data_IF_966072210121
#
_entry.id   IF_966072210121
#
_cell.length_a   1.000
_cell.length_b   1.000
_cell.length_c   1.000
_cell.angle_alpha   90.00
_cell.angle_beta   90.00
_cell.angle_gamma   90.00
#
_symmetry.space_group_name_H-M   'P 1'
#
loop_
_entity.id
_entity.type
_entity.pdbx_description
1 polymer ?
#
# COMPACT_ATOMS: atom_id res chain seq x y z
N UNK A 1 1.30 13.30 23.67
CA UNK A 1 0.04 13.71 23.07
C UNK A 1 0.15 13.01 21.61
N UNK A 2 -0.19 12.49 20.96
CA UNK A 2 -0.89 12.47 19.54
C UNK A 2 -1.57 13.49 18.82
N UNK A 3 -1.71 13.72 17.75
CA UNK A 3 -2.69 14.32 16.82
C UNK A 3 -4.36 14.02 17.37
N UNK A 4 -3.98 12.65 17.32
CA UNK A 4 -5.67 12.25 17.17
C UNK A 4 -6.03 12.27 18.90
N UNK A 5 -5.13 12.24 19.86
CA UNK A 5 -5.66 12.89 21.30
C UNK A 5 -5.41 13.94 21.01
N UNK A 6 -5.14 14.86 20.89
CA UNK A 6 -5.46 17.02 20.20
C UNK A 6 -6.75 17.01 19.63
N UNK A 7 -7.45 16.31 18.69
CA UNK A 7 -8.06 16.41 17.84
C UNK A 7 -9.69 16.35 18.75
N UNK A 8 -9.45 14.62 19.98
CA UNK A 8 -10.24 14.52 21.04
C UNK A 8 -10.22 15.35 21.91
N UNK A 9 -9.40 16.22 22.76
CA UNK A 9 -9.21 17.07 23.44
C UNK A 9 -10.07 18.55 22.98
N UNK A 10 -9.42 18.97 21.91
CA UNK A 10 -10.49 19.84 21.21
C UNK A 10 -11.95 19.71 20.90
N UNK A 11 -12.19 18.19 20.85
CA UNK A 11 -13.50 17.83 20.89
C UNK A 11 -14.58 18.26 21.91
N UNK A 12 -13.52 17.53 23.15
CA UNK A 12 -14.24 17.96 24.41
C UNK A 12 -14.60 18.67 24.94
N UNK A 13 -13.27 19.87 24.62
CA UNK A 13 -13.40 21.60 24.82
C UNK A 13 -14.44 22.12 24.20
N UNK A 14 -15.15 21.89 23.09
CA UNK A 14 -15.94 22.21 22.52
C UNK A 14 -17.57 22.08 22.81
N UNK A 15 -17.52 19.87 23.21
CA UNK A 15 -18.88 19.73 24.13
C UNK A 15 -18.83 19.96 25.34
N UNK A 16 -18.07 20.72 26.00
CA UNK A 16 -17.84 21.11 27.73
C UNK A 16 -18.44 22.61 27.19
N UNK A 17 -18.37 23.50 26.43
CA UNK A 17 -18.43 25.09 26.43
C UNK A 17 -20.02 24.45 25.55
N UNK A 18 -20.30 24.05 24.87
CA UNK A 18 -21.90 22.98 24.36
C UNK A 18 -22.49 23.14 25.56
N UNK A 19 -21.69 22.34 26.17
CA UNK A 19 -23.05 21.90 27.64
C UNK A 19 -22.76 22.93 28.56
N UNK A 20 -21.81 23.76 28.66
CA UNK A 20 -22.05 25.68 29.55
C UNK A 20 -22.86 26.29 29.37
N UNK A 21 -23.20 26.52 28.20
CA UNK A 21 -24.17 27.29 27.32
C UNK A 21 -23.32 28.56 26.92
N UNK A 22 -22.16 28.38 26.57
CA UNK A 22 -21.19 29.54 26.21
C UNK A 22 -21.29 29.70 24.91
N UNK A 23 -21.60 28.19 23.78
CA UNK A 23 -22.05 27.87 22.37
C UNK A 23 -23.20 27.96 21.80
N UNK A 24 -23.58 28.38 21.50
CA UNK A 24 -24.85 28.17 20.40
C UNK A 24 -25.07 26.86 19.60
N UNK A 25 -24.23 25.89 19.60
CA UNK A 25 -24.11 24.73 18.68
C UNK A 25 -25.17 23.83 19.62
N UNK A 26 -25.42 22.43 18.71
CA UNK A 26 -25.46 21.27 19.08
C UNK A 26 -24.21 20.43 18.96
N UNK A 27 -24.44 19.44 19.84
CA UNK A 27 -23.03 18.83 19.76
C UNK A 27 -22.98 17.61 18.62
N UNK A 28 -24.19 17.37 17.67
CA UNK A 28 -24.32 16.83 16.43
C UNK A 28 -23.90 17.36 15.35
N UNK A 29 -23.68 19.15 15.68
CA UNK A 29 -23.23 19.68 14.44
C UNK A 29 -21.70 20.03 14.28
N UNK A 30 -20.99 19.35 15.29
CA UNK A 30 -19.30 19.84 15.47
C UNK A 30 -19.04 18.68 14.19
N UNK A 31 -18.32 19.40 13.37
CA UNK A 31 -17.43 18.32 12.10
C UNK A 31 -16.29 17.68 13.06
N UNK A 32 -15.81 16.44 11.97
CA UNK A 32 -14.44 16.19 12.31
C UNK A 32 -13.33 17.19 12.78
N UNK A 33 -12.60 17.14 13.80
CA UNK A 33 -11.76 18.39 14.67
C UNK A 33 -10.32 17.75 13.60
N UNK A 34 -9.72 18.37 12.89
CA UNK A 34 -8.31 18.14 12.30
C UNK A 34 -7.78 18.95 12.92
N UNK A 35 -6.21 18.62 13.10
CA UNK A 35 -4.72 19.38 14.11
C UNK A 35 -3.70 19.12 12.33
N UNK A 36 -3.08 19.74 12.31
CA UNK A 36 -1.96 20.30 11.17
C UNK A 36 -0.87 20.69 11.46
N UNK A 37 0.04 20.35 11.05
CA UNK A 37 1.35 20.50 11.16
C UNK A 37 1.06 22.45 10.78
N UNK A 38 1.62 23.15 11.67
CA UNK A 38 1.97 24.92 11.58
C UNK A 38 2.92 24.78 10.22
N UNK A 39 2.97 25.33 9.30
CA UNK A 39 3.90 25.87 8.43
C UNK A 39 5.30 26.38 8.76
N UNK A 40 5.46 27.29 10.08
CA UNK A 40 6.14 27.79 10.60
C UNK A 40 6.59 27.20 11.90
N UNK A 41 7.64 26.47 12.30
CA UNK A 41 7.75 25.51 13.25
C UNK A 41 7.80 26.58 14.98
N UNK A 42 7.87 28.26 14.50
CA UNK A 42 7.65 28.77 15.80
C UNK A 42 6.41 29.15 16.33
N UNK A 43 5.29 28.33 15.40
CA UNK A 43 3.66 28.46 15.54
C UNK A 43 3.45 27.24 16.04
N UNK A 44 4.67 26.79 17.07
CA UNK A 44 3.79 25.12 17.87
C UNK A 44 4.17 24.14 17.19
N UNK A 45 3.88 22.98 17.58
CA UNK A 45 3.84 21.48 17.24
C UNK A 45 2.60 21.34 16.17
N UNK A 46 0.77 21.53 16.47
CA UNK A 46 0.05 21.83 16.24
C UNK A 46 -0.69 22.59 15.50
N UNK A 47 -1.84 22.70 14.92
CA UNK A 47 -2.61 24.21 14.75
C UNK A 47 -4.18 23.69 14.14
N UNK A 48 -5.24 24.17 14.14
CA UNK A 48 -6.12 24.33 13.80
C UNK A 48 -7.06 25.61 13.44
N UNK A 49 -8.06 25.23 12.17
CA UNK A 49 -8.19 26.46 12.59
C UNK A 49 -10.17 26.27 12.94
N UNK A 50 -10.45 25.47 13.59
CA UNK A 50 -12.06 25.11 14.42
C UNK A 50 -12.93 26.19 14.47
N UNK A 51 -12.04 27.07 15.03
CA UNK A 51 -12.51 28.27 15.64
C UNK A 51 -13.19 29.16 14.84
N UNK A 52 -12.07 29.62 13.43
CA UNK A 52 -12.45 29.77 12.31
C UNK A 52 -13.64 29.37 11.74
N UNK A 53 -13.93 27.89 11.58
CA UNK A 53 -15.07 27.06 10.81
C UNK A 53 -16.48 27.07 11.89
N UNK A 54 -16.52 27.57 12.77
CA UNK A 54 -17.31 27.01 14.05
C UNK A 54 -17.80 28.40 14.62
N UNK A 55 -17.07 29.25 14.85
CA UNK A 55 -17.52 30.90 15.38
C UNK A 55 -18.72 31.16 14.94
N UNK A 56 -19.45 31.64 13.84
CA UNK A 56 -20.39 31.87 13.35
C UNK A 56 -21.38 31.09 13.44
N UNK A 57 -21.03 29.78 13.44
CA UNK A 57 -22.37 28.62 13.57
C UNK A 57 -22.61 28.65 14.86
N UNK A 58 -21.81 28.76 16.26
CA UNK A 58 -21.86 29.04 17.61
C UNK A 58 -22.56 30.46 18.58
N UNK A 59 -22.44 31.25 17.46
CA UNK A 59 -23.01 32.97 17.75
C UNK A 59 -21.93 33.39 18.30
N UNK A 60 -20.93 33.15 17.52
CA UNK A 60 -19.98 34.08 18.26
C UNK A 60 -18.96 34.50 16.96
N UNK A 61 -17.61 35.25 17.66
CA UNK A 61 -16.93 35.69 16.43
C UNK A 61 -15.49 34.31 16.53
N UNK A 62 -14.98 34.40 15.36
CA UNK A 62 -13.94 32.98 15.52
C UNK A 62 -13.03 33.21 16.38
N UNK A 63 -12.57 34.90 16.54
CA UNK A 63 -11.62 35.07 17.92
C UNK A 63 -11.71 34.63 18.79
N UNK A 64 -12.84 35.25 19.52
CA UNK A 64 -13.99 34.57 20.97
C UNK A 64 -13.76 33.48 20.98
N UNK A 65 -14.37 32.71 19.78
CA UNK A 65 -14.21 30.97 19.87
C UNK A 65 -13.15 30.73 20.35
N UNK A 66 -12.08 30.99 19.87
CA UNK A 66 -10.30 30.42 19.39
C UNK A 66 -9.97 31.13 21.04
N UNK A 67 -10.39 32.39 21.86
CA UNK A 67 -9.69 32.43 23.39
C UNK A 67 -10.33 31.99 24.07
N UNK A 68 -11.85 31.31 23.67
CA UNK A 68 -12.61 30.22 25.04
C UNK A 68 -11.89 28.75 24.72
N UNK A 69 -11.48 28.62 24.00
CA UNK A 69 -10.65 27.21 23.18
C UNK A 69 -9.31 27.14 23.67
N UNK A 70 -8.32 28.20 23.83
CA UNK A 70 -7.30 28.60 24.49
C UNK A 70 -7.30 28.27 25.49
N UNK A 71 -7.98 28.99 26.34
CA UNK A 71 -8.10 28.93 27.94
C UNK A 71 -8.46 27.70 28.17
N UNK A 72 -9.31 27.23 27.90
CA UNK A 72 -9.89 25.21 28.08
C UNK A 72 -8.88 24.28 27.86
N UNK A 73 -8.32 24.33 26.77
CA UNK A 73 -7.14 23.92 26.56
C UNK A 73 -5.48 23.87 27.06
N UNK A 74 -5.51 25.12 27.67
CA UNK A 74 -4.40 25.60 28.77
C UNK A 74 -3.88 24.55 29.63
N UNK A 75 -5.42 23.86 29.94
CA UNK A 75 -5.49 23.30 31.60
C UNK A 75 -5.31 21.72 30.54
N UNK A 76 -5.07 21.17 29.80
CA UNK A 76 -5.52 19.68 29.18
C UNK A 76 -4.19 19.73 29.66
N UNK A 77 -3.42 18.32 30.01
CA UNK A 77 -2.04 17.73 30.02
C UNK A 77 -1.84 17.64 28.87
N UNK A 78 -0.38 18.20 28.60
CA UNK A 78 0.63 17.60 27.91
C UNK A 78 0.47 18.72 26.69
N UNK A 79 -0.34 19.99 27.30
CA UNK A 79 -0.21 21.19 26.18
C UNK A 79 0.62 22.14 26.94
N UNK A 80 1.73 22.56 26.35
CA UNK A 80 2.47 23.79 27.21
C UNK A 80 1.92 24.94 27.07
N UNK A 81 1.09 25.18 25.83
CA UNK A 81 0.31 26.54 25.53
C UNK A 81 -0.32 26.35 24.14
N UNK A 82 -1.57 27.23 24.09
CA UNK A 82 -1.92 27.82 23.11
C UNK A 82 -1.75 29.21 22.59
N UNK A 83 -1.31 29.35 21.01
CA UNK A 83 -1.56 30.77 20.79
C UNK A 83 -2.25 31.69 19.91
N UNK A 84 -3.06 32.12 19.54
CA UNK A 84 -3.93 32.33 18.44
C UNK A 84 -3.20 33.51 17.65
N UNK A 85 -3.51 32.81 16.25
CA UNK A 85 -2.82 33.96 15.17
C UNK A 85 -4.10 34.22 14.13
N UNK A 86 -4.23 35.65 14.17
CA UNK A 86 -5.23 36.39 12.92
C UNK A 86 -6.47 35.93 13.53
N UNK A 87 -7.36 36.06 12.59
CA UNK A 87 -8.71 35.93 13.19
C UNK A 87 -9.12 34.87 14.10
N UNK A 88 -8.85 33.41 14.17
CA UNK A 88 -9.32 32.56 15.22
C UNK A 88 -8.33 31.52 14.89
N UNK A 89 -6.68 31.07 14.32
CA UNK A 89 -5.85 29.73 14.30
C UNK A 89 -5.41 29.89 15.64
N UNK A 90 -5.71 28.61 15.95
CA UNK A 90 -4.96 28.41 17.38
C UNK A 90 -3.80 27.54 17.15
N UNK A 91 -2.54 27.82 17.24
CA UNK A 91 -1.26 27.44 17.10
C UNK A 91 -1.28 26.65 18.38
N UNK A 92 -1.26 25.05 18.45
CA UNK A 92 -0.93 24.61 20.03
C UNK A 92 0.64 23.73 20.26
N UNK A 93 1.31 23.81 20.91
CA UNK A 93 2.91 23.81 21.32
C UNK A 93 2.31 22.70 22.79
N UNK A 94 3.16 21.52 22.70
CA UNK A 94 2.89 20.43 23.11
C UNK A 94 3.82 20.54 24.57
N UNK A 95 3.94 19.84 25.59
CA UNK A 95 4.95 19.74 26.56
C UNK A 95 6.38 19.45 26.28
N UNK A 96 7.48 19.25 26.51
CA UNK A 96 8.38 18.83 25.83
C UNK A 96 8.62 17.46 26.57
N UNK A 97 7.99 17.04 27.67
CA UNK A 97 7.82 15.45 28.13
C UNK A 97 6.72 14.76 27.32
N UNK A 98 6.17 15.25 26.15
CA UNK A 98 5.62 14.45 25.45
C UNK A 98 5.97 13.78 24.10
N UNK A 99 7.10 14.60 23.47
CA UNK A 99 7.68 13.96 22.52
C UNK A 99 8.61 12.93 23.38
N UNK A 100 9.12 13.20 24.92
CA UNK A 100 10.05 11.71 25.41
C UNK A 100 8.77 10.64 25.42
N UNK A 101 7.77 11.51 25.63
CA UNK A 101 6.73 9.88 26.26
C UNK A 101 6.77 9.25 24.89
N UNK A 102 6.01 9.55 23.90
CA UNK A 102 5.90 9.03 22.49
C UNK A 102 7.16 8.16 22.15
N UNK A 103 8.46 8.72 22.38
CA UNK A 103 9.56 8.09 21.84
C UNK A 103 9.96 6.90 22.60
N UNK A 104 9.50 7.12 24.38
CA UNK A 104 9.55 5.79 25.34
C UNK A 104 8.62 4.84 24.64
N UNK A 105 7.15 5.27 24.13
CA UNK A 105 5.88 4.38 23.79
C UNK A 105 6.54 3.62 22.35
N UNK A 106 7.72 4.22 21.46
CA UNK A 106 8.59 3.82 20.59
C UNK A 106 9.45 2.56 20.62
N UNK A 107 9.66 3.17 21.75
CA UNK A 107 11.12 2.28 22.23
C UNK A 107 10.42 0.87 22.89
N UNK A 108 9.35 1.04 23.85
CA UNK A 108 9.10 -0.11 24.21
C UNK A 108 8.15 -0.79 23.27
N UNK A 109 7.78 -0.29 22.52
CA UNK A 109 6.69 -1.03 21.81
C UNK A 109 7.20 -1.90 20.42
N UNK A 110 8.40 -1.36 20.16
CA UNK A 110 9.54 -2.10 19.22
C UNK A 110 9.03 -2.41 18.25
N UNK A 111 9.19 -3.84 17.80
CA UNK A 111 8.44 -4.23 15.98
C UNK A 111 6.70 -4.09 16.24
N UNK A 112 6.28 -4.03 17.28
CA UNK A 112 4.58 -3.89 17.17
C UNK A 112 4.64 -2.42 17.01
N UNK A 113 5.37 -1.70 17.15
CA UNK A 113 4.62 0.09 17.11
C UNK A 113 4.44 0.44 15.50
N UNK A 114 2.89 0.83 15.40
CA UNK A 114 2.07 0.99 14.35
C UNK A 114 1.71 0.09 13.59
N UNK A 115 1.52 -1.03 14.35
CA UNK A 115 0.47 -2.45 14.25
C UNK A 115 -0.73 -2.07 14.62
N UNK A 116 -1.34 -2.47 14.00
CA UNK A 116 -3.29 -1.85 14.42
C UNK A 116 -3.52 -3.50 14.06
N UNK A 117 -5.40 -2.97 14.61
CA UNK A 117 -6.50 -4.18 14.40
C UNK A 117 -7.26 -3.67 13.55
N UNK A 118 -7.22 -2.61 13.22
CA UNK A 118 -8.60 -1.82 12.46
C UNK A 118 -8.77 -2.92 11.27
N UNK A 119 -8.64 -3.73 10.92
CA UNK A 119 -8.70 -4.83 9.63
C UNK A 119 -9.05 -6.65 10.02
N UNK A 120 -8.93 -6.45 11.61
CA UNK A 120 -8.90 -7.69 12.33
C UNK A 120 -10.35 -8.37 11.62
N UNK A 121 -10.55 -9.41 11.61
CA UNK A 121 -11.46 -10.72 11.01
C UNK A 121 -11.67 -10.43 9.69
N UNK A 122 -10.69 -9.33 8.97
CA UNK A 122 -10.85 -9.01 7.41
C UNK A 122 -10.17 -10.16 6.82
N UNK A 123 -10.59 -11.20 5.55
CA UNK A 123 -9.82 -11.97 5.20
C UNK A 123 -9.56 -11.02 3.63
N UNK A 124 -8.51 -10.88 3.11
CA UNK A 124 -8.39 -10.25 1.75
C UNK A 124 -7.81 -11.11 0.88
N UNK A 125 -7.94 -11.46 -0.42
CA UNK A 125 -7.48 -11.85 -1.35
C UNK A 125 -6.85 -10.92 -2.10
N UNK A 126 -5.34 -10.43 -2.47
CA UNK A 126 -4.66 -9.99 -3.13
C UNK A 126 -3.83 -10.06 -4.45
N UNK A 127 -4.18 -10.24 -5.85
CA UNK A 127 -3.86 -10.56 -6.94
C UNK A 127 -2.87 -9.47 -7.26
N UNK A 128 -1.48 -9.83 -7.67
CA UNK A 128 -0.13 -8.78 -8.48
C UNK A 128 0.59 -9.55 -8.99
N UNK A 129 1.20 -8.83 -9.77
CA UNK A 129 2.13 -9.50 -11.03
C UNK A 129 1.21 -10.14 -12.19
N UNK A 130 0.79 -11.23 -11.79
CA UNK A 130 -0.06 -11.83 -12.78
C UNK A 130 0.71 -12.18 -14.33
N UNK A 131 1.98 -12.22 -14.48
CA UNK A 131 2.58 -12.00 -15.82
C UNK A 131 2.27 -13.04 -16.02
N UNK A 132 1.93 -12.75 -17.84
CA UNK A 132 2.00 -14.10 -18.96
C UNK A 132 3.32 -14.89 -18.95
N UNK A 133 3.88 -16.04 -18.90
CA UNK A 133 4.36 -17.28 -19.09
C UNK A 133 5.18 -17.15 -20.24
N UNK A 134 5.14 -16.11 -20.69
CA UNK A 134 5.70 -16.12 -22.24
C UNK A 134 7.12 -14.88 -22.49
N UNK A 135 7.54 -14.33 -21.10
CA UNK A 135 9.20 -14.43 -21.69
C UNK A 135 9.48 -13.90 -19.79
N UNK A 136 10.18 -13.25 -19.69
CA UNK A 136 11.50 -13.05 -18.40
C UNK A 136 10.90 -11.48 -17.37
N UNK A 137 10.34 -11.75 -16.44
CA UNK A 137 9.87 -10.45 -15.71
C UNK A 137 10.96 -9.28 -16.16
N UNK A 138 10.34 -8.22 -16.54
CA UNK A 138 11.07 -6.90 -16.81
C UNK A 138 11.11 -5.75 -15.35
N UNK A 139 11.38 -4.94 -15.35
CA UNK A 139 11.56 -3.93 -14.65
C UNK A 139 9.96 -3.64 -13.99
N UNK A 140 9.01 -3.48 -15.53
CA UNK A 140 7.71 -3.68 -14.80
C UNK A 140 7.11 -4.29 -13.94
N UNK A 141 7.42 -5.53 -14.14
CA UNK A 141 6.27 -6.34 -13.01
C UNK A 141 7.25 -6.38 -11.99
N UNK A 142 8.69 -6.22 -11.96
CA UNK A 142 8.93 -5.88 -10.63
C UNK A 142 8.74 -4.66 -9.57
N UNK A 143 8.13 -3.97 -10.36
CA UNK A 143 7.58 -2.43 -9.66
C UNK A 143 5.88 -3.12 -8.81
N UNK A 144 5.55 -3.99 -9.81
CA UNK A 144 4.22 -4.11 -9.27
C UNK A 144 4.67 -5.60 -8.05
N UNK A 145 5.13 -6.15 -8.31
CA UNK A 145 5.84 -6.99 -7.23
C UNK A 145 5.82 -6.21 -5.65
N UNK A 146 7.10 -5.54 -5.85
CA UNK A 146 7.25 -4.20 -4.64
C UNK A 146 5.56 -3.47 -4.30
N UNK A 147 5.23 -3.24 -5.11
CA UNK A 147 3.68 -2.51 -4.50
C UNK A 147 2.72 -3.54 -3.80
N UNK A 148 2.47 -4.71 -4.63
CA UNK A 148 1.67 -5.35 -4.49
C UNK A 148 2.18 -5.98 -2.44
N UNK A 149 3.60 -6.76 -2.69
CA UNK A 149 3.48 -6.97 -1.17
C UNK A 149 4.34 -5.84 -0.24
N UNK A 150 4.31 -4.49 -0.32
CA UNK A 150 4.33 -3.81 0.59
C UNK A 150 2.87 -3.84 1.16
N UNK A 151 2.04 -3.24 0.26
CA UNK A 151 0.63 -3.12 0.55
C UNK A 151 0.06 -4.47 1.33
N UNK A 152 0.58 -5.92 1.03
CA UNK A 152 0.29 -6.79 1.86
C UNK A 152 0.91 -6.67 3.20
N UNK A 153 1.95 -5.89 3.50
CA UNK A 153 2.24 -6.61 4.73
C UNK A 153 2.11 -5.19 5.19
N UNK A 154 1.34 -4.38 4.72
CA UNK A 154 0.76 -3.11 5.33
C UNK A 154 -0.71 -3.44 6.54
N UNK A 155 -1.66 -4.23 5.22
CA UNK A 155 -2.61 -4.61 5.55
C UNK A 155 -2.54 -5.66 6.85
N UNK A 156 -2.08 -6.77 7.07
CA UNK A 156 -1.04 -7.33 7.73
C UNK A 156 -1.04 -6.96 9.10
N UNK A 157 0.10 -6.20 8.57
CA UNK A 157 0.03 -5.04 10.11
C UNK A 157 -0.90 -4.55 10.47
N UNK A 158 -1.79 -4.43 10.21
CA UNK A 158 -3.40 -3.82 10.47
C UNK A 158 -4.09 -4.76 11.10
N UNK A 159 -3.78 -6.25 10.64
CA UNK A 159 -4.78 -6.89 11.19
C UNK A 159 -5.56 -7.88 10.60
N UNK A 160 -5.15 -7.42 9.00
CA UNK A 160 -5.96 -8.79 8.17
C UNK A 160 -5.44 -9.92 7.53
N UNK A 161 -5.80 -10.66 7.55
CA UNK A 161 -5.49 -12.11 6.61
C UNK A 161 -5.62 -12.17 5.59
N UNK A 162 -3.85 -12.12 5.34
CA UNK A 162 -3.93 -11.49 3.73
C UNK A 162 -3.42 -13.22 2.64
N UNK A 163 -4.17 -13.50 1.58
CA UNK A 163 -3.69 -14.28 0.35
C UNK A 163 -3.15 -13.32 -0.63
N UNK A 164 -2.30 -13.80 -0.58
CA UNK A 164 -1.29 -13.52 -1.81
C UNK A 164 -1.19 -14.06 -3.22
N UNK A 165 -2.46 -13.46 -4.37
CA UNK A 165 -2.20 -14.57 -5.59
C UNK A 165 -1.35 -13.73 -6.52
N UNK A 166 -1.04 -15.44 -7.61
CA UNK A 166 -0.80 -14.83 -8.55
C UNK A 166 -1.82 -15.64 -9.89
N UNK A 167 -1.92 -14.63 -10.08
CA UNK A 167 -3.17 -15.72 -11.64
C UNK A 167 -2.28 -16.01 -12.45
N UNK A 168 -2.28 -17.21 -13.13
CA UNK A 168 -1.67 -17.80 -14.00
C UNK A 168 -2.20 -18.16 -15.46
N UNK A 169 -2.02 -17.47 -16.36
CA UNK A 169 -2.67 -17.85 -17.41
C UNK A 169 -1.36 -18.16 -18.55
N UNK A 170 -2.39 -19.76 -18.77
CA UNK A 170 -1.48 -20.93 -19.42
C UNK A 170 -2.38 -20.53 -21.12
N UNK A 171 -3.10 -20.52 -21.24
CA UNK A 171 -3.83 -20.13 -22.48
C UNK A 171 -4.14 -18.82 -23.09
N UNK A 172 -4.78 -19.03 -24.58
CA UNK A 172 -5.03 -18.10 -25.26
C UNK A 172 -3.29 -17.53 -26.50
N UNK A 173 -3.87 -16.39 -27.51
CA UNK A 173 -3.00 -16.01 -28.14
C UNK A 173 -1.78 -15.59 -27.96
N UNK A 174 -1.27 -15.29 -27.06
CA UNK A 174 0.05 -14.79 -26.64
C UNK A 174 0.93 -16.47 -25.95
N UNK A 175 0.14 -17.08 -25.62
CA UNK A 175 0.60 -18.92 -25.62
C UNK A 175 0.83 -19.30 -26.85
N UNK A 176 0.09 -19.49 -27.88
CA UNK A 176 0.00 -19.76 -28.86
C UNK A 176 1.04 -19.10 -30.04
N UNK A 177 1.17 -17.68 -29.44
CA UNK A 177 2.66 -17.16 -30.56
C UNK A 177 3.90 -18.13 -29.85
N UNK A 178 4.07 -18.12 -28.23
CA UNK A 178 5.00 -18.30 -27.71
C UNK A 178 5.26 -19.78 -28.01
N UNK A 179 4.73 -20.56 -28.26
CA UNK A 179 4.46 -22.30 -28.68
C UNK A 179 5.23 -22.33 -29.89
N UNK A 180 4.76 -21.02 -30.94
CA UNK A 180 5.25 -21.10 -32.18
C UNK A 180 6.95 -20.73 -32.36
N UNK A 181 7.15 -19.53 -31.62
CA UNK A 181 8.21 -18.85 -31.70
C UNK A 181 9.53 -20.66 -31.21
N UNK A 182 8.86 -21.13 -29.91
CA UNK A 182 9.70 -22.18 -29.87
C UNK A 182 10.18 -23.57 -30.36
N UNK A 183 9.21 -23.38 -31.46
CA UNK A 183 9.02 -25.06 -32.04
C UNK A 183 10.16 -24.14 -33.62
N UNK A 184 10.12 -22.38 -34.23
CA UNK A 184 10.47 -22.20 -34.77
C UNK A 184 12.05 -22.29 -34.59
N UNK A 185 12.55 -21.83 -33.05
CA UNK A 185 13.93 -21.79 -32.85
C UNK A 185 14.40 -23.67 -32.69
N UNK A 186 13.75 -24.40 -32.10
CA UNK A 186 14.03 -26.17 -32.40
C UNK A 186 14.41 -26.43 -33.54
N UNK A 187 13.47 -26.18 -34.52
CA UNK A 187 13.88 -26.11 -35.83
C UNK A 187 15.35 -25.68 -36.70
N UNK A 188 15.74 -24.50 -36.20
CA UNK A 188 16.98 -23.82 -36.30
C UNK A 188 16.23 -22.63 -37.56
N UNK A 189 14.71 -22.24 -37.54
CA UNK A 189 14.10 -21.61 -38.55
C UNK A 189 13.88 -20.12 -37.44
N UNK A 190 13.30 -18.77 -38.25
CA UNK A 190 13.17 -17.63 -37.13
C UNK A 190 11.74 -17.89 -37.49
N UNK A 191 11.51 -17.41 -35.67
CA UNK A 191 10.07 -16.65 -35.08
C UNK A 191 9.10 -16.28 -36.09
N UNK A 192 8.20 -16.26 -35.82
CA UNK A 192 7.33 -15.51 -36.99
C UNK A 192 6.91 -14.24 -36.63
N UNK A 193 6.83 -13.59 -37.90
CA UNK A 193 6.34 -11.82 -37.09
C UNK A 193 6.05 -11.26 -35.95
N UNK A 194 4.71 -12.14 -35.57
CA UNK A 194 3.49 -12.28 -34.48
C UNK A 194 4.54 -13.32 -33.23
N UNK A 195 5.71 -13.63 -33.91
CA UNK A 195 6.41 -14.33 -32.47
C UNK A 195 7.27 -13.34 -31.32
N UNK A 196 7.46 -14.64 -30.11
CA UNK A 196 8.47 -13.53 -29.52
C UNK A 196 9.70 -14.23 -30.07
N UNK A 197 10.77 -13.12 -30.09
CA UNK A 197 12.28 -12.86 -30.07
C UNK A 197 13.29 -12.97 -29.17
N UNK A 198 14.31 -13.14 -28.95
CA UNK A 198 15.61 -13.25 -28.52
C UNK A 198 16.17 -14.54 -27.50
N UNK A 199 16.95 -14.42 -27.30
CA UNK A 199 17.78 -15.28 -26.60
C UNK A 199 17.55 -16.52 -25.96
N UNK A 200 16.07 -15.80 -25.07
CA UNK A 200 15.44 -17.03 -23.79
C UNK A 200 14.59 -17.73 -24.88
N UNK A 201 13.80 -17.50 -26.28
CA UNK A 201 13.49 -18.20 -26.48
C UNK A 201 14.25 -19.22 -27.23
N UNK A 202 15.53 -19.52 -27.86
CA UNK A 202 16.47 -20.47 -28.20
C UNK A 202 17.04 -21.30 -27.10
N UNK A 203 17.09 -20.75 -25.52
CA UNK A 203 17.13 -21.33 -24.27
C UNK A 203 16.51 -22.62 -24.05
N UNK A 204 15.00 -21.56 -23.90
CA UNK A 204 13.71 -22.79 -23.61
C UNK A 204 13.40 -23.59 -24.91
N UNK A 205 13.59 -23.55 -26.07
CA UNK A 205 13.18 -24.51 -27.13
C UNK A 205 14.44 -25.31 -26.92
N UNK A 206 15.75 -25.32 -26.20
CA UNK A 206 17.16 -26.27 -26.01
C UNK A 206 16.61 -26.95 -25.10
N UNK A 207 15.91 -26.66 -23.95
CA UNK A 207 15.68 -27.20 -22.63
C UNK A 207 13.95 -27.82 -22.91
N UNK A 208 13.23 -27.55 -23.73
CA UNK A 208 12.41 -29.16 -24.25
C UNK A 208 12.76 -29.71 -24.80
N UNK A 209 13.70 -29.55 -25.55
CA UNK A 209 14.32 -30.63 -26.35
C UNK A 209 15.51 -31.63 -25.38
N UNK A 210 16.21 -31.33 -24.25
CA UNK A 210 16.99 -31.34 -23.24
C UNK A 210 16.35 -32.47 -22.88
N UNK A 211 15.18 -32.14 -21.66
CA UNK A 211 14.05 -32.21 -21.10
C UNK A 211 13.44 -33.99 -21.74
N UNK A 212 13.12 -33.46 -22.83
CA UNK A 212 12.52 -34.59 -23.98
C UNK A 212 13.22 -36.09 -24.09
N UNK A 213 14.61 -35.26 -24.13
CA UNK A 213 15.78 -36.58 -24.47
C UNK A 213 16.16 -37.34 -23.16
N UNK A 214 16.54 -36.49 -21.78
CA UNK A 214 16.92 -36.96 -20.79
C UNK A 214 15.74 -38.13 -20.65
N UNK A 215 14.06 -37.52 -20.44
CA UNK A 215 13.25 -38.75 -20.52
C UNK A 215 13.07 -39.78 -21.46
N UNK A 216 13.70 -39.96 -22.24
CA UNK A 216 13.86 -41.12 -23.31
C UNK A 216 13.04 -41.20 -24.23
N UNK A 217 12.31 -39.92 -24.16
CA UNK A 217 10.85 -39.36 -25.45
C UNK A 217 11.17 -39.61 -26.75
N UNK A 218 10.29 -39.86 -27.52
CA UNK A 218 10.96 -39.63 -28.63
C UNK A 218 10.95 -37.81 -29.04
N UNK A 219 12.10 -37.22 -30.08
CA UNK A 219 12.17 -35.74 -30.66
C UNK A 219 10.88 -35.32 -30.67
N UNK A 220 10.40 -34.28 -30.17
CA UNK A 220 9.27 -33.39 -30.04
C UNK A 220 8.85 -32.76 -31.75
N UNK A 221 10.02 -32.80 -32.49
CA UNK A 221 9.90 -32.10 -34.27
C UNK A 221 9.54 -33.53 -34.67
N UNK A 222 9.65 -34.74 -34.48
CA UNK A 222 9.22 -35.78 -35.29
C UNK A 222 7.92 -36.12 -34.69
N UNK A 223 6.83 -35.42 -34.09
CA UNK A 223 5.45 -36.16 -33.54
C UNK A 223 4.73 -34.65 -34.70
N UNK A 224 3.49 -35.73 -34.65
CA UNK A 224 2.42 -35.12 -35.37
C UNK A 224 2.05 -33.37 -34.84
N UNK A 225 1.86 -32.69 -35.97
CA UNK A 225 2.29 -30.99 -35.22
C UNK A 225 1.00 -30.61 -34.37
N UNK A 226 0.03 -31.10 -33.81
CA UNK A 226 -0.48 -30.82 -32.36
C UNK A 226 0.14 -31.45 -31.24
N UNK A 227 0.66 -32.66 -31.45
CA UNK A 227 1.47 -33.12 -30.33
C UNK A 227 2.73 -32.36 -29.88
N UNK A 228 3.58 -31.82 -31.44
CA UNK A 228 4.66 -30.92 -31.26
C UNK A 228 4.54 -30.10 -30.35
N UNK A 229 3.45 -29.17 -31.04
CA UNK A 229 3.00 -28.16 -29.98
C UNK A 229 2.21 -28.07 -28.37
N UNK A 230 1.89 -29.36 -28.20
CA UNK A 230 1.38 -30.11 -26.41
C UNK A 230 2.79 -30.03 -26.24
N UNK A 231 3.64 -30.43 -26.26
CA UNK A 231 5.02 -30.70 -26.23
C UNK A 231 5.74 -28.75 -25.49
N UNK A 232 5.66 -28.50 -26.22
CA UNK A 232 6.44 -27.02 -26.26
C UNK A 232 5.61 -26.39 -25.40
N UNK A 233 4.32 -26.32 -25.63
CA UNK A 233 3.50 -25.74 -24.69
C UNK A 233 3.55 -26.08 -23.19
N UNK A 234 3.78 -27.37 -22.76
CA UNK A 234 3.28 -27.86 -21.36
C UNK A 234 5.16 -27.60 -20.70
N UNK A 235 5.55 -28.10 -21.21
CA UNK A 235 7.50 -27.85 -21.02
C UNK A 235 7.50 -26.30 -21.13
N UNK A 236 7.17 -25.38 -22.28
CA UNK A 236 7.90 -24.32 -22.36
C UNK A 236 7.20 -23.21 -21.28
N UNK A 237 6.00 -23.44 -21.03
CA UNK A 237 5.45 -22.48 -20.50
C UNK A 237 5.49 -22.95 -18.45
N UNK A 238 6.19 -24.12 -18.64
CA UNK A 238 6.39 -24.65 -17.26
C UNK A 238 7.60 -23.92 -16.90
N UNK A 239 8.83 -24.08 -17.74
CA UNK A 239 9.89 -23.82 -17.73
C UNK A 239 10.11 -22.07 -17.16
N UNK A 240 9.31 -21.11 -18.17
CA UNK A 240 9.30 -19.95 -17.67
C UNK A 240 8.25 -19.48 -16.57
N UNK A 241 7.68 -20.75 -16.22
CA UNK A 241 7.10 -20.16 -15.08
C UNK A 241 7.70 -20.65 -13.72
N UNK A 242 8.87 -21.93 -13.67
CA UNK A 242 9.84 -21.62 -13.06
C UNK A 242 10.55 -20.49 -12.93
N UNK A 243 11.07 -19.87 -13.67
CA UNK A 243 11.90 -18.98 -13.67
C UNK A 243 11.11 -17.59 -13.23
N UNK A 244 10.11 -17.06 -13.47
CA UNK A 244 8.96 -15.98 -13.27
C UNK A 244 9.43 -16.60 -11.18
N UNK A 245 8.65 -17.77 -11.21
CA UNK A 245 8.53 -17.83 -9.33
C UNK A 245 10.27 -18.00 -8.69
N UNK A 246 11.31 -18.29 -9.44
CA UNK A 246 12.25 -18.18 -8.63
C UNK A 246 12.87 -16.88 -8.95
N UNK A 247 12.75 -15.92 -9.68
CA UNK A 247 13.07 -14.43 -9.83
C UNK A 247 12.35 -13.40 -8.62
N UNK A 248 10.82 -14.17 -8.57
CA UNK A 248 10.22 -13.60 -7.68
C UNK A 248 10.30 -13.64 -5.92
N UNK A 249 10.77 -14.78 -6.22
CA UNK A 249 11.40 -15.66 -4.83
C UNK A 249 12.41 -15.11 -4.33
N UNK A 250 13.56 -14.28 -5.02
CA UNK A 250 14.98 -13.85 -5.16
C UNK A 250 14.78 -12.47 -4.96
N UNK A 251 13.13 -11.76 -5.23
CA UNK A 251 13.66 -10.67 -5.53
C UNK A 251 13.14 -9.61 -3.92
N UNK A 252 12.44 -10.69 -3.12
CA UNK A 252 12.19 -10.00 -1.57
C UNK A 252 11.38 -11.34 -0.82
#
# INVERSE_FOLDING_TARGET
MTPEQLAAAIREALEAAIDAGELALESAALPEVRVERPRQREHGDWATNVAMQLGKKAGTTPRALAELLAGRLGDVPGIAGVEIAGPGFLNIRLDSAAAGALAKDIVEAGESYGRTQALAGHHINLEFVSANPTGPIHIGGVRWAAVGDSLARVLEATGAVVTREYYFNDHGAQIDRFVRSLIARARREEPPEDGYAGEYITEIANRVLEARAAGGAQDPRLLPSDEEAEVFRSLGVGFMFEEIRQKLSEFG
#
